data_IF_187086575874
#
_entry.id   IF_187086575874
#
_cell.length_a   1.000
_cell.length_b   1.000
_cell.length_c   1.000
_cell.angle_alpha   90.00
_cell.angle_beta   90.00
_cell.angle_gamma   90.00
#
_symmetry.space_group_name_H-M   'P 1'
#
loop_
_entity.id
_entity.type
_entity.pdbx_description
1 polymer ?
#
# COMPACT_ATOMS: atom_id res chain seq x y z
N UNK A 1 -19.02 1.22 -35.07
CA UNK A 1 -19.43 0.98 -33.94
C UNK A 1 -18.90 1.03 -33.17
N UNK A 2 -18.05 1.42 -32.46
CA UNK A 2 -17.07 1.77 -31.13
C UNK A 2 -17.43 1.07 -30.11
N UNK A 3 -17.32 -0.21 -29.05
CA UNK A 3 -18.32 -0.64 -28.42
C UNK A 3 -18.09 0.11 -26.98
N UNK A 4 -19.18 0.55 -26.69
CA UNK A 4 -19.66 1.35 -25.47
C UNK A 4 -18.89 0.76 -24.29
N UNK A 5 -17.23 0.90 -24.04
CA UNK A 5 -16.30 0.27 -22.87
C UNK A 5 -17.40 0.95 -21.38
N UNK A 6 -18.16 -0.54 -20.68
CA UNK A 6 -18.89 -0.02 -19.89
C UNK A 6 -17.96 0.88 -18.56
N UNK A 7 -17.84 1.84 -18.64
CA UNK A 7 -17.31 2.48 -17.46
C UNK A 7 -17.37 2.44 -15.87
N UNK A 8 -16.94 1.91 -14.84
CA UNK A 8 -16.91 1.51 -13.33
C UNK A 8 -17.14 2.55 -13.59
N UNK A 9 -17.94 3.85 -12.66
CA UNK A 9 -18.01 5.06 -11.64
C UNK A 9 -17.80 4.91 -10.30
N UNK A 10 -16.66 5.41 -10.64
CA UNK A 10 -16.01 5.75 -9.52
C UNK A 10 -16.49 7.08 -8.40
N UNK A 11 -16.32 6.58 -6.97
CA UNK A 11 -16.77 7.32 -5.24
C UNK A 11 -15.09 7.13 -5.17
N UNK A 12 -14.79 8.50 -5.64
CA UNK A 12 -13.18 9.01 -5.31
C UNK A 12 -12.40 7.04 -5.31
N UNK A 13 -12.58 6.33 -4.20
CA UNK A 13 -11.40 5.30 -4.09
C UNK A 13 -12.18 3.87 -4.25
N UNK A 14 -13.45 4.13 -4.62
CA UNK A 14 -14.59 2.86 -4.35
C UNK A 14 -15.39 3.14 -5.30
N UNK A 15 -16.12 1.83 -5.36
CA UNK A 15 -17.30 2.14 -6.72
C UNK A 15 -18.58 0.58 -6.51
N UNK A 16 -19.17 1.09 -6.76
CA UNK A 16 -20.58 0.16 -6.85
C UNK A 16 -20.28 -1.02 -8.18
N UNK A 17 -20.75 -2.36 -8.09
CA UNK A 17 -21.25 -3.43 -9.11
C UNK A 17 -19.58 -3.40 -9.49
N UNK A 18 -18.51 -3.97 -9.36
CA UNK A 18 -17.18 -3.71 -9.28
C UNK A 18 -16.54 -4.85 -8.68
N UNK A 19 -15.55 -5.39 -9.17
CA UNK A 19 -14.59 -6.61 -8.10
C UNK A 19 -13.36 -6.24 -8.93
N UNK A 20 -11.30 -7.19 -7.96
CA UNK A 20 -10.73 -6.98 -9.02
C UNK A 20 -10.32 -8.62 -9.15
N UNK A 21 -10.22 -9.23 -10.31
CA UNK A 21 -9.70 -9.71 -10.83
C UNK A 21 -8.34 -10.75 -10.31
N UNK A 22 -8.26 -11.73 -9.63
CA UNK A 22 -7.19 -12.13 -9.32
C UNK A 22 -7.40 -13.56 -8.54
N UNK A 23 -6.17 -13.90 -8.42
CA UNK A 23 -5.80 -15.29 -7.56
C UNK A 23 -6.07 -14.46 -5.98
N UNK A 24 -6.71 -16.06 -5.28
CA UNK A 24 -7.38 -15.95 -4.02
C UNK A 24 -5.99 -15.77 -2.41
N UNK A 25 -4.55 -15.50 -3.23
CA UNK A 25 -3.45 -15.72 -2.42
C UNK A 25 -3.26 -14.20 -1.87
N UNK A 26 -4.33 -13.06 -2.48
CA UNK A 26 -3.80 -12.13 -2.33
C UNK A 26 -4.79 -11.67 -0.68
N UNK A 27 -5.43 -12.32 -0.44
CA UNK A 27 -6.39 -12.44 0.94
C UNK A 27 -5.65 -11.91 2.05
N UNK A 28 -6.15 -10.90 2.96
CA UNK A 28 -5.50 -10.75 4.16
C UNK A 28 -6.80 -10.92 5.55
N UNK A 29 -8.15 -10.75 5.25
CA UNK A 29 -8.93 -11.37 6.03
C UNK A 29 -10.59 -11.34 5.33
N UNK A 30 -11.38 -12.02 6.27
CA UNK A 30 -12.73 -11.71 5.24
C UNK A 30 -13.51 -11.33 7.00
N UNK A 31 -14.27 -10.16 6.80
CA UNK A 31 -15.17 -10.57 8.19
C UNK A 31 -16.46 -9.56 7.85
N UNK A 32 -17.17 -10.18 8.29
CA UNK A 32 -18.66 -9.72 8.50
C UNK A 32 -19.05 -8.37 9.20
N UNK A 33 -19.41 -7.66 7.94
CA UNK A 33 -19.44 -5.95 8.40
C UNK A 33 -20.56 -4.81 7.39
N UNK A 34 -21.85 -4.13 8.25
CA UNK A 34 -21.60 -2.90 7.15
C UNK A 34 -20.97 -2.67 6.08
N UNK A 35 -21.79 -2.22 4.73
CA UNK A 35 -20.65 -2.00 3.79
C UNK A 35 -20.10 -1.25 3.81
N UNK A 36 -20.54 0.34 4.27
CA UNK A 36 -19.90 1.80 4.88
C UNK A 36 -18.83 1.56 5.54
N UNK A 37 -18.32 0.07 6.05
CA UNK A 37 -17.22 -0.23 7.18
C UNK A 37 -16.23 -0.47 6.60
N UNK A 38 -16.32 -1.56 5.40
CA UNK A 38 -15.31 -2.18 4.68
C UNK A 38 -14.08 -0.96 4.55
N UNK A 39 -14.57 0.28 3.21
CA UNK A 39 -13.62 0.71 2.89
C UNK A 39 -12.55 1.26 4.39
N UNK A 40 -13.16 1.86 5.53
CA UNK A 40 -12.07 2.53 6.39
C UNK A 40 -11.56 1.47 7.09
N UNK A 41 -12.21 0.32 7.36
CA UNK A 41 -11.49 -1.09 7.89
C UNK A 41 -10.07 -1.41 7.13
N UNK A 42 -10.20 -1.28 5.39
CA UNK A 42 -9.31 -1.22 4.74
C UNK A 42 -8.05 -0.36 5.10
N UNK A 43 -8.82 1.36 5.26
CA UNK A 43 -7.51 2.12 5.81
C UNK A 43 -6.82 2.22 6.92
N UNK A 44 -7.60 1.34 8.03
CA UNK A 44 -6.72 0.79 9.25
C UNK A 44 -5.84 -0.05 8.98
N UNK A 45 -5.79 -1.06 8.65
CA UNK A 45 -4.90 -2.01 8.17
C UNK A 45 -3.91 -1.94 7.17
N UNK A 46 -2.68 -1.64 7.74
CA UNK A 46 -1.59 -1.56 6.86
C UNK A 46 -1.51 -1.91 5.31
N UNK A 47 -1.67 -3.35 5.61
CA UNK A 47 -1.57 -4.64 4.44
C UNK A 47 -2.65 -4.18 3.47
N UNK A 48 -3.58 -4.07 4.24
CA UNK A 48 -4.51 -4.01 2.96
C UNK A 48 -4.69 -2.32 2.14
N UNK A 49 -4.68 -2.89 0.71
CA UNK A 49 -4.18 -2.21 -0.58
C UNK A 49 -5.28 -2.04 -1.45
N UNK A 50 -7.04 -2.85 -1.44
CA UNK A 50 -8.05 -2.71 -2.11
C UNK A 50 -9.09 -3.91 -1.12
N UNK A 51 -10.09 -3.46 -1.45
CA UNK A 51 -11.35 -4.19 -0.69
C UNK A 51 -12.32 -4.82 -2.14
N UNK A 52 -13.22 -5.95 -1.15
CA UNK A 52 -14.34 -6.26 -2.32
C UNK A 52 -15.37 -6.61 -1.11
N UNK A 53 -16.49 -5.98 -1.15
CA UNK A 53 -17.39 -6.06 -0.19
C UNK A 53 -18.92 -6.85 -0.89
N UNK A 54 -19.36 -7.44 -0.40
CA UNK A 54 -20.61 -8.42 -0.97
C UNK A 54 -21.57 -8.40 0.07
N UNK A 55 -22.67 -7.18 -0.37
CA UNK A 55 -23.80 -6.77 0.39
C UNK A 55 -24.70 -7.88 0.59
N UNK A 56 -24.78 -8.97 -0.16
CA UNK A 56 -25.96 -10.00 -0.24
C UNK A 56 -25.73 -10.54 1.48
N UNK A 57 -23.99 -11.13 1.07
CA UNK A 57 -23.72 -12.19 2.57
C UNK A 57 -23.20 -10.93 3.72
N UNK A 58 -23.09 -9.89 3.87
CA UNK A 58 -22.12 -8.42 4.73
C UNK A 58 -20.59 -9.02 4.03
N UNK A 59 -20.31 -9.45 3.54
CA UNK A 59 -18.66 -9.96 4.07
C UNK A 59 -17.66 -8.60 3.11
N UNK A 60 -17.10 -8.46 3.74
CA UNK A 60 -15.90 -7.59 3.64
C UNK A 60 -14.42 -8.31 3.59
N UNK A 61 -14.09 -8.52 1.83
CA UNK A 61 -12.57 -9.10 1.96
C UNK A 61 -11.94 -8.00 1.70
N UNK A 62 -10.59 -7.88 2.59
CA UNK A 62 -9.63 -7.45 2.96
C UNK A 62 -8.65 -7.76 2.22
N UNK A 63 -7.97 -6.99 0.77
CA UNK A 63 -6.98 -7.79 0.22
C UNK A 63 -5.59 -7.22 -0.21
N UNK A 64 -4.43 -7.08 -0.17
CA UNK A 64 -3.05 -7.01 -0.37
C UNK A 64 -2.27 -7.40 -1.81
N UNK A 65 -1.29 -6.25 -2.28
CA UNK A 65 -0.79 -6.12 -3.53
C UNK A 65 -0.72 -4.99 -4.44
N UNK A 66 -0.34 -5.28 -5.23
CA UNK A 66 -0.45 -3.76 -6.47
C UNK A 66 -1.77 -4.07 -7.49
N UNK A 67 -2.65 -3.07 -6.89
CA UNK A 67 -4.18 -3.61 -7.42
C UNK A 67 -4.66 -1.49 -7.57
N UNK A 68 -4.88 -1.22 -8.94
CA UNK A 68 -5.22 -0.09 -9.05
C UNK A 68 -6.91 0.13 -9.53
N UNK A 69 -7.80 0.89 -9.81
CA UNK A 69 -8.55 1.20 -10.25
C UNK A 69 -8.82 0.79 -11.60
N UNK A 70 -7.99 1.20 -12.60
CA UNK A 70 -8.31 0.60 -14.01
C UNK A 70 -8.17 -0.79 -13.88
N UNK A 71 -7.96 -1.55 -12.96
CA UNK A 71 -7.75 -3.35 -12.77
C UNK A 71 -9.38 -3.80 -12.79
N UNK A 72 -10.00 -3.06 -11.96
CA UNK A 72 -11.49 -3.70 -11.77
C UNK A 72 -12.32 -3.62 -12.82
N UNK A 73 -13.05 -4.94 -12.73
CA UNK A 73 -13.89 -4.71 -13.65
C UNK A 73 -15.41 -5.33 -12.97
N UNK A 74 -16.60 -5.23 -14.08
CA UNK A 74 -17.60 -4.89 -13.67
C UNK A 74 -18.49 -6.42 -12.82
N UNK A 75 -18.91 -6.32 -11.69
CA UNK A 75 -19.67 -7.40 -11.64
C UNK A 75 -20.88 -7.14 -10.25
N UNK A 76 -22.21 -7.62 -11.27
CA UNK A 76 -23.00 -7.50 -10.04
C UNK A 76 -23.60 -6.46 -9.40
N UNK A 77 -23.88 -6.79 -7.87
CA UNK A 77 -23.75 -5.49 -6.63
C UNK A 77 -22.70 -5.88 -6.03
N UNK A 78 -21.64 -6.09 -6.50
CA UNK A 78 -20.47 -6.15 -5.47
C UNK A 78 -19.90 -4.22 -5.26
N UNK A 79 -19.77 -4.52 -4.17
CA UNK A 79 -18.83 -2.82 -3.85
C UNK A 79 -16.90 -3.48 -4.03
N UNK A 80 -16.07 -2.46 -4.81
CA UNK A 80 -14.98 -3.08 -4.50
C UNK A 80 -14.31 -1.69 -4.46
N UNK A 81 -12.62 -1.66 -3.78
CA UNK A 81 -12.45 0.15 -3.64
C UNK A 81 -10.86 -0.01 -3.30
N UNK A 82 -10.38 0.90 -3.58
CA UNK A 82 -8.07 0.80 -3.46
C UNK A 82 -8.06 1.67 -2.44
N UNK A 83 -7.49 0.97 -1.80
CA UNK A 83 -6.98 2.09 -0.46
C UNK A 83 -6.30 3.33 -0.99
N UNK A 84 -6.63 4.42 -0.65
CA UNK A 84 -6.32 5.88 -0.90
C UNK A 84 -4.69 5.35 -0.59
N UNK A 85 -4.15 6.08 -1.40
CA UNK A 85 -2.21 5.69 -1.16
C UNK A 85 -1.96 4.30 -0.53
N UNK A 86 -2.65 3.44 -1.36
CA UNK A 86 -2.03 2.05 -0.88
C UNK A 86 -1.50 1.19 -2.67
N UNK A 87 -1.43 2.37 -3.48
CA UNK A 87 -0.31 2.20 -4.99
C UNK A 87 1.02 1.26 -4.40
N UNK A 88 1.25 0.61 -5.43
CA UNK A 88 2.54 -0.13 -5.13
C UNK A 88 3.87 0.91 -5.78
N UNK A 89 4.60 1.21 -4.37
CA UNK A 89 5.80 1.84 -4.16
C UNK A 89 6.67 1.01 -5.62
N UNK A 90 7.19 2.18 -5.92
CA UNK A 90 7.82 1.85 -7.39
C UNK A 90 9.52 1.95 -6.87
N UNK A 91 9.68 0.61 -7.22
CA UNK A 91 10.86 -0.05 -7.01
C UNK A 91 12.06 -0.06 -8.16
N UNK A 92 11.60 1.41 -9.16
CA UNK A 92 12.49 1.01 -10.43
C UNK A 92 13.73 1.80 -10.17
N UNK A 93 13.87 2.36 -8.90
CA UNK A 93 15.62 2.53 -8.49
C UNK A 93 16.05 1.33 -7.45
N UNK A 94 15.65 0.58 -7.73
CA UNK A 94 16.31 -0.93 -7.27
C UNK A 94 16.20 -1.32 -5.52
N UNK A 95 16.75 -0.53 -4.75
CA UNK A 95 16.45 -1.10 -3.02
C UNK A 95 16.09 0.11 -2.27
N UNK A 96 15.03 1.18 -3.21
CA UNK A 96 15.00 2.21 -2.40
C UNK A 96 13.73 2.69 -3.49
N UNK A 97 12.47 3.46 -2.90
CA UNK A 97 12.22 4.10 -3.68
C UNK A 97 11.29 5.40 -2.99
N UNK A 98 10.71 6.10 -3.69
CA UNK A 98 9.99 7.76 -3.21
C UNK A 98 8.34 6.70 -2.64
N UNK A 99 7.59 8.05 -2.03
CA UNK A 99 6.42 7.68 -1.41
C UNK A 99 6.29 7.20 -0.71
N UNK A 100 7.05 6.29 -0.10
CA UNK A 100 7.41 5.40 1.05
C UNK A 100 7.60 5.88 2.44
N UNK A 101 7.45 4.33 3.08
CA UNK A 101 7.74 3.81 4.77
C UNK A 101 7.59 2.75 5.37
N UNK A 102 8.47 2.22 6.26
CA UNK A 102 8.30 1.53 7.04
C UNK A 102 8.08 1.58 8.59
N UNK A 103 6.77 1.85 8.97
CA UNK A 103 5.77 2.12 10.17
C UNK A 103 6.03 1.47 11.30
N UNK A 104 5.72 -0.04 11.14
CA UNK A 104 6.05 -1.32 11.94
C UNK A 104 7.37 -1.75 12.42
N UNK A 105 8.30 -0.84 11.54
CA UNK A 105 9.74 -1.63 11.97
C UNK A 105 10.34 -0.66 13.44
N UNK A 106 10.96 -1.16 14.17
CA UNK A 106 12.24 -0.66 14.87
C UNK A 106 13.03 0.22 14.26
N UNK A 107 13.25 1.86 14.92
CA UNK A 107 14.12 2.46 14.87
C UNK A 107 15.14 2.40 15.65
N UNK A 108 16.47 2.34 14.94
CA UNK A 108 17.66 2.11 15.83
C UNK A 108 18.33 3.36 16.00
N UNK A 109 18.84 4.22 14.68
CA UNK A 109 18.96 5.35 14.58
C UNK A 109 18.85 6.47 14.14
N UNK A 110 18.99 7.78 13.98
CA UNK A 110 18.58 8.88 13.53
C UNK A 110 19.72 9.86 13.03
N UNK A 111 19.72 10.33 11.77
CA UNK A 111 21.07 11.09 11.14
C UNK A 111 20.59 11.98 10.44
N UNK A 112 21.32 13.24 10.46
CA UNK A 112 21.40 14.32 9.89
C UNK A 112 22.10 14.65 8.79
N UNK A 113 21.53 13.57 7.53
CA UNK A 113 22.28 13.40 6.02
C UNK A 113 21.61 13.45 5.28
N UNK A 114 21.72 13.59 3.95
CA UNK A 114 20.83 13.67 2.73
C UNK A 114 20.33 12.67 2.35
N UNK A 115 19.30 12.58 2.38
CA UNK A 115 18.20 11.07 1.28
C UNK A 115 19.27 10.15 0.68
N UNK A 116 20.13 10.78 -0.11
CA UNK A 116 20.43 9.67 -0.73
C UNK A 116 21.93 8.94 -0.23
N UNK A 117 22.44 9.14 1.03
CA UNK A 117 23.40 8.77 2.30
C UNK A 117 23.07 7.80 3.04
N UNK A 118 21.61 7.76 3.65
CA UNK A 118 20.71 6.89 4.17
C UNK A 118 20.76 5.16 3.59
N UNK A 119 21.13 4.79 2.34
CA UNK A 119 21.41 3.18 2.19
C UNK A 119 22.71 3.18 2.66
N UNK A 120 24.05 3.74 1.96
CA UNK A 120 25.11 3.67 2.87
C UNK A 120 25.56 3.59 4.14
N UNK A 121 24.53 4.47 4.89
CA UNK A 121 24.09 4.70 6.37
C UNK A 121 23.79 3.57 7.04
N UNK A 122 23.17 2.76 6.34
CA UNK A 122 22.25 1.54 6.54
C UNK A 122 23.30 0.49 6.47
N UNK A 123 24.06 0.31 5.21
CA UNK A 123 24.94 -0.37 5.16
C UNK A 123 25.93 -0.61 5.82
N UNK A 124 26.77 0.55 6.45
CA UNK A 124 27.56 0.28 7.75
C UNK A 124 26.97 -0.04 9.17
N UNK A 125 25.76 -0.14 9.22
CA UNK A 125 25.27 -0.89 10.68
C UNK A 125 24.63 -2.01 10.41
N UNK A 126 25.19 -2.85 11.24
CA UNK A 126 25.27 -4.52 11.05
C UNK A 126 23.63 -4.78 11.62
N UNK A 127 23.06 -3.80 12.29
CA UNK A 127 21.53 -3.95 12.66
C UNK A 127 20.12 -3.25 11.82
N UNK A 128 20.94 -2.67 10.83
CA UNK A 128 20.19 -1.73 9.89
C UNK A 128 19.45 -2.85 8.54
N UNK A 129 18.41 -3.11 8.54
CA UNK A 129 17.68 -3.65 7.33
C UNK A 129 17.33 -3.02 6.53
N UNK A 130 16.87 -2.09 7.08
CA UNK A 130 15.75 -0.76 5.90
C UNK A 130 16.06 0.48 6.32
N UNK A 131 15.86 1.46 5.66
CA UNK A 131 15.76 3.24 6.13
C UNK A 131 14.61 3.64 5.81
N UNK A 132 14.13 4.66 6.12
CA UNK A 132 13.17 5.92 5.67
C UNK A 132 13.75 7.08 6.12
N UNK A 133 13.65 8.22 5.13
CA UNK A 133 13.84 9.02 5.28
C UNK A 133 12.70 10.52 5.11
N UNK A 134 12.72 11.34 5.82
CA UNK A 134 11.31 12.34 5.65
C UNK A 134 11.84 13.59 5.62
N UNK A 135 11.92 14.23 4.24
CA UNK A 135 12.12 15.75 4.01
C UNK A 135 11.38 16.42 4.84
N UNK A 136 10.53 16.18 5.60
CA UNK A 136 9.69 17.51 6.47
C UNK A 136 10.53 17.76 7.64
N UNK A 137 11.67 16.79 8.39
CA UNK A 137 12.39 16.88 9.73
C UNK A 137 13.86 16.78 9.15
N UNK A 138 14.35 16.23 7.72
CA UNK A 138 15.45 16.36 7.24
C UNK A 138 16.18 15.11 7.86
N UNK A 139 15.53 14.13 8.71
CA UNK A 139 16.04 12.76 9.22
C UNK A 139 16.27 11.06 8.64
N UNK A 140 17.30 11.36 8.38
CA UNK A 140 17.43 9.74 7.96
C UNK A 140 17.26 9.02 9.00
N UNK A 141 16.19 7.47 9.38
CA UNK A 141 16.01 6.33 10.31
C UNK A 141 16.28 5.53 9.72
N UNK A 142 17.26 5.11 10.38
CA UNK A 142 18.03 3.07 10.42
C UNK A 142 16.58 2.32 10.83
N UNK A 143 16.54 1.04 10.70
CA UNK A 143 15.73 0.79 11.17
C UNK A 143 15.89 -0.70 10.89
N UNK A 144 15.23 -1.76 12.15
CA UNK A 144 15.79 -3.18 11.96
C UNK A 144 14.67 -3.77 11.91
N UNK A 145 14.48 -4.97 12.07
CA UNK A 145 13.69 -6.15 11.78
C UNK A 145 13.27 -6.63 10.69
N UNK A 146 11.98 -7.39 10.08
CA UNK A 146 11.69 -8.07 8.51
C UNK A 146 11.48 -6.86 7.56
N UNK A 147 11.75 -6.80 6.90
CA UNK A 147 11.70 -6.02 5.62
C UNK A 147 11.98 -6.36 4.49
N UNK A 148 10.89 -6.61 3.92
CA UNK A 148 10.88 -6.89 2.08
C UNK A 148 9.82 -5.66 1.46
N UNK A 149 9.86 -5.61 -0.44
CA UNK A 149 8.92 -4.35 -0.79
C UNK A 149 7.72 -4.68 -0.74
N UNK A 150 7.22 -5.66 -0.20
CA UNK A 150 5.64 -6.03 0.28
C UNK A 150 5.12 -5.67 1.37
N UNK A 151 6.44 -5.20 2.38
CA UNK A 151 6.06 -5.01 3.62
C UNK A 151 6.32 -3.40 4.16
N UNK A 152 6.38 -2.73 2.80
CA UNK A 152 6.39 -1.10 2.66
C UNK A 152 4.82 -0.39 2.61
N UNK A 153 4.82 0.58 3.16
CA UNK A 153 2.98 1.44 2.93
C UNK A 153 3.83 2.52 1.63
N UNK A 154 2.88 2.60 1.03
CA UNK A 154 3.07 3.57 0.15
C UNK A 154 2.58 4.78 0.86
N UNK A 155 2.74 6.23 0.38
CA UNK A 155 2.37 7.38 0.88
C UNK A 155 2.13 8.57 -0.26
N UNK A 156 1.24 8.35 -0.69
CA UNK A 156 1.14 9.51 -1.93
C UNK A 156 1.16 10.71 -1.47
N UNK A 157 2.05 11.57 -2.08
CA UNK A 157 2.15 12.53 -2.08
C UNK A 157 2.94 13.02 -0.77
N UNK A 158 3.83 12.41 -0.26
CA UNK A 158 4.66 12.75 0.41
C UNK A 158 6.08 12.91 -0.16
N UNK A 159 6.77 13.39 1.30
CA UNK A 159 8.22 13.71 1.21
C UNK A 159 9.44 13.35 1.60
N UNK A 160 9.06 11.57 1.59
CA UNK A 160 9.28 10.88 2.28
C UNK A 160 10.01 9.41 0.81
N UNK A 161 11.41 8.77 1.76
CA UNK A 161 12.13 7.93 0.25
C UNK A 161 11.84 6.94 1.76
N UNK A 162 12.10 5.85 1.24
CA UNK A 162 12.36 4.59 1.94
C UNK A 162 13.52 3.71 1.04
N UNK A 163 14.38 2.85 1.61
CA UNK A 163 14.74 1.59 0.90
C UNK A 163 15.19 0.37 1.95
N UNK A 164 15.72 -0.55 1.61
CA UNK A 164 15.91 -2.32 1.78
C UNK A 164 17.43 -1.84 1.82
N UNK A 165 18.18 -1.66 2.80
CA UNK A 165 19.85 -2.17 3.12
C UNK A 165 19.96 -2.93 1.66
N UNK A 166 21.41 -3.11 1.27
CA UNK A 166 22.01 -3.86 -0.22
C UNK A 166 23.73 -3.50 -0.09
#
# INVERSE_FOLDING_TARGET
MSPLISVINWNDNWANGCVFPGNSNNKIVDLQMEGPSCGPKCQEILECTHFEFNPTNKMCRLKRGRMTQSQAVRHGNMICGVRKGAEAVDWSNGNWAENCDFPQSQEISRHDIHPTQCGGKCQEDDNCTHYAFNQNDGKCRLKSGVADKKKRQYLADSKRVCGLRY
#
